data_IF_158483327103
#
_entry.id   IF_158483327103
#
_cell.length_a   1.000
_cell.length_b   1.000
_cell.length_c   1.000
_cell.angle_alpha   90.00
_cell.angle_beta   90.00
_cell.angle_gamma   90.00
#
_symmetry.space_group_name_H-M   'P 1'
#
loop_
_entity.id
_entity.type
_entity.pdbx_description
1 polymer ?
#
# COMPACT_ATOMS: atom_id res chain seq x y z
N UNK A 1 18.76 31.80 67.39
CA UNK A 1 19.74 33.12 67.48
C UNK A 1 20.55 33.18 66.43
N UNK A 2 20.22 34.21 65.53
CA UNK A 2 18.97 35.52 65.89
C UNK A 2 18.71 36.20 64.66
N UNK A 3 17.21 36.60 64.43
CA UNK A 3 16.72 37.49 63.83
C UNK A 3 17.02 38.18 62.68
N UNK A 4 16.03 38.62 62.25
CA UNK A 4 15.61 39.40 60.74
C UNK A 4 15.95 40.71 60.29
N UNK A 5 16.20 40.96 59.10
CA UNK A 5 15.40 42.48 59.66
C UNK A 5 15.78 43.08 57.78
N UNK A 6 14.64 43.84 57.44
CA UNK A 6 15.12 43.95 55.83
C UNK A 6 15.17 45.69 55.36
N UNK A 7 14.76 46.59 54.43
CA UNK A 7 15.60 47.50 53.54
C UNK A 7 15.25 48.49 54.14
N UNK A 8 15.98 49.89 52.97
CA UNK A 8 15.41 50.96 52.39
C UNK A 8 15.21 50.96 50.81
N UNK A 9 14.54 52.10 50.93
CA UNK A 9 14.35 52.22 49.53
C UNK A 9 14.85 53.97 49.56
N UNK A 10 14.93 55.00 48.10
CA UNK A 10 14.96 54.82 46.89
C UNK A 10 15.99 54.86 45.99
N UNK A 11 16.46 55.21 44.81
CA UNK A 11 16.46 56.94 44.37
C UNK A 11 16.53 56.36 42.41
N UNK A 12 16.52 55.91 41.68
CA UNK A 12 15.29 57.13 40.47
C UNK A 12 16.19 58.11 39.80
N UNK A 13 16.97 57.35 38.58
CA UNK A 13 16.75 58.20 37.60
C UNK A 13 16.99 57.45 35.97
N UNK A 14 16.45 58.20 35.22
CA UNK A 14 15.66 57.93 33.59
C UNK A 14 15.12 59.04 32.85
N UNK A 15 15.61 59.51 32.04
CA UNK A 15 15.97 58.94 30.56
C UNK A 15 17.20 59.58 29.64
N UNK A 16 18.14 58.95 28.93
CA UNK A 16 17.97 59.46 27.59
C UNK A 16 17.88 58.58 26.08
N UNK A 17 16.77 59.44 25.16
CA UNK A 17 16.61 58.30 24.03
C UNK A 17 18.05 58.97 22.88
N UNK A 18 18.26 57.90 22.28
CA UNK A 18 19.19 58.05 21.05
C UNK A 18 18.62 57.64 20.34
N UNK A 19 18.38 58.01 18.46
CA UNK A 19 17.70 57.45 17.67
C UNK A 19 18.77 56.11 16.56
N UNK A 20 17.82 55.70 15.77
CA UNK A 20 18.91 54.29 14.70
C UNK A 20 18.86 55.43 13.59
N UNK A 21 19.79 54.71 12.76
CA UNK A 21 20.07 55.25 11.51
C UNK A 21 19.71 53.79 10.53
N UNK A 22 18.95 54.48 9.69
CA UNK A 22 18.45 53.52 8.69
C UNK A 22 19.55 53.38 7.62
N UNK A 23 19.85 52.26 7.32
CA UNK A 23 20.33 51.73 6.21
C UNK A 23 20.81 50.05 5.48
N UNK A 24 19.42 49.66 4.89
CA UNK A 24 19.67 48.49 3.93
C UNK A 24 20.67 47.99 3.31
N UNK A 25 21.23 47.16 3.25
CA UNK A 25 22.16 46.76 2.53
C UNK A 25 21.68 45.00 2.82
N UNK A 26 21.39 44.31 1.21
CA UNK A 26 21.32 43.12 1.54
C UNK A 26 22.69 42.19 1.49
N UNK A 27 22.32 40.55 1.62
CA UNK A 27 23.50 39.83 1.56
C UNK A 27 22.17 38.23 1.43
N UNK A 28 22.49 37.68 0.35
CA UNK A 28 22.74 36.40 0.03
C UNK A 28 22.20 35.26 0.86
N UNK A 29 21.19 34.56 0.39
CA UNK A 29 20.74 33.08 0.62
C UNK A 29 21.87 32.49 1.77
N UNK A 30 21.39 32.08 3.14
CA UNK A 30 21.85 30.76 3.42
C UNK A 30 21.00 30.54 4.46
N UNK A 31 20.98 29.52 4.81
CA UNK A 31 20.70 28.85 6.06
C UNK A 31 18.80 28.86 6.23
N UNK A 32 18.35 27.30 6.42
CA UNK A 32 16.94 27.27 6.58
C UNK A 32 17.11 25.74 7.54
N UNK A 33 17.46 25.87 8.78
CA UNK A 33 17.80 24.71 9.31
C UNK A 33 17.25 24.62 10.84
N UNK A 34 16.29 23.81 11.21
CA UNK A 34 15.83 24.14 13.05
C UNK A 34 14.62 23.26 13.14
N UNK A 35 14.66 22.30 13.10
CA UNK A 35 13.25 21.06 13.72
C UNK A 35 13.98 20.25 14.30
N UNK A 36 14.83 20.24 15.04
CA UNK A 36 15.70 18.95 15.58
C UNK A 36 13.96 17.70 16.85
N UNK A 37 13.93 16.77 16.30
CA UNK A 37 13.48 16.09 17.40
C UNK A 37 14.34 14.65 17.70
N UNK A 38 15.06 14.65 18.39
CA UNK A 38 15.91 13.22 18.84
C UNK A 38 14.73 12.25 19.15
N UNK A 39 14.65 11.00 19.02
CA UNK A 39 13.74 9.77 19.37
C UNK A 39 14.80 8.95 19.83
N UNK A 40 15.17 8.23 20.74
CA UNK A 40 16.48 7.20 21.11
C UNK A 40 16.04 6.08 20.73
N UNK A 41 16.79 5.35 20.23
CA UNK A 41 16.40 3.80 19.92
C UNK A 41 17.36 3.27 21.07
N UNK A 42 16.50 2.78 22.30
CA UNK A 42 16.63 2.17 22.98
C UNK A 42 16.87 0.32 22.03
N UNK A 43 17.87 -0.21 22.17
CA UNK A 43 17.91 -1.53 22.29
C UNK A 43 17.89 -2.46 22.91
N UNK A 44 16.76 -3.18 23.62
CA UNK A 44 16.80 -3.98 24.68
C UNK A 44 17.47 -5.59 23.42
N UNK A 45 19.23 -5.67 24.31
CA UNK A 45 19.70 -6.83 23.93
C UNK A 45 19.65 -7.64 25.54
N UNK A 46 18.68 -8.61 25.08
CA UNK A 46 18.91 -9.82 26.44
C UNK A 46 18.90 -11.41 26.22
N UNK A 47 19.72 -12.25 26.12
CA UNK A 47 20.01 -13.06 26.21
C UNK A 47 19.82 -13.89 27.63
N UNK A 48 18.84 -14.73 28.18
CA UNK A 48 19.15 -15.59 29.28
C UNK A 48 18.31 -17.19 29.12
N UNK A 49 19.06 -18.05 28.93
CA UNK A 49 18.24 -19.43 29.25
C UNK A 49 17.88 -19.25 31.19
N UNK A 50 16.78 -20.31 31.17
CA UNK A 50 16.86 -21.44 32.16
C UNK A 50 15.08 -22.20 32.28
N UNK A 51 15.27 -23.21 32.62
CA UNK A 51 13.81 -23.81 32.86
C UNK A 51 12.87 -23.83 34.29
N UNK A 52 11.79 -23.80 34.38
CA UNK A 52 11.50 -25.05 34.72
C UNK A 52 9.76 -25.40 34.63
N UNK A 53 9.08 -26.48 34.48
CA UNK A 53 7.55 -27.13 35.45
C UNK A 53 6.82 -26.15 35.21
N UNK A 54 5.64 -26.96 34.41
CA UNK A 54 4.56 -28.11 34.32
C UNK A 54 3.69 -27.35 36.01
N UNK A 55 2.32 -28.31 35.60
CA UNK A 55 1.03 -28.26 36.80
C UNK A 55 0.38 -27.43 36.38
N UNK A 56 -0.93 -26.77 35.48
CA UNK A 56 -2.37 -27.64 36.07
C UNK A 56 -3.21 -27.17 37.14
N UNK A 57 -4.22 -26.27 36.67
CA UNK A 57 -5.43 -27.13 36.10
C UNK A 57 -6.58 -25.98 36.58
N UNK A 58 -8.10 -26.54 35.99
CA UNK A 58 -9.60 -25.96 37.04
C UNK A 58 -10.05 -24.86 36.69
N UNK A 59 -11.29 -24.12 36.19
CA UNK A 59 -11.81 -23.30 36.08
C UNK A 59 -13.06 -22.73 37.11
N UNK A 60 -13.92 -21.74 36.56
CA UNK A 60 -15.39 -21.82 37.57
C UNK A 60 -16.22 -20.88 36.80
N UNK A 61 -17.30 -20.63 36.33
CA UNK A 61 -18.17 -20.09 35.73
C UNK A 61 -18.59 -19.00 37.23
N UNK A 62 -18.84 -17.94 36.47
CA UNK A 62 -19.49 -16.87 37.37
C UNK A 62 -20.80 -15.92 36.14
N UNK A 63 -21.73 -16.41 36.45
CA UNK A 63 -22.67 -15.70 35.61
C UNK A 63 -22.74 -14.42 36.38
N UNK A 64 -23.43 -13.32 36.27
CA UNK A 64 -24.21 -12.41 36.61
C UNK A 64 -25.13 -11.54 35.84
N UNK A 65 -26.29 -11.16 36.53
CA UNK A 65 -27.68 -10.78 35.78
C UNK A 65 -28.08 -9.74 35.85
N UNK A 66 -28.58 -8.68 35.32
CA UNK A 66 -29.57 -7.40 35.24
C UNK A 66 -29.48 -6.43 35.51
N UNK A 67 -29.78 -5.78 34.90
CA UNK A 67 -30.14 -3.87 35.00
C UNK A 67 -29.19 -2.77 35.01
N UNK A 68 -29.94 -2.13 34.15
CA UNK A 68 -31.32 -1.30 33.76
C UNK A 68 -30.80 -0.40 32.84
N UNK A 69 -32.23 0.75 32.14
CA UNK A 69 -32.29 1.22 31.66
C UNK A 69 -31.62 1.57 29.89
N UNK A 70 -32.18 2.28 28.95
CA UNK A 70 -33.28 2.73 29.26
C UNK A 70 -34.11 4.45 28.52
N UNK A 71 -33.74 4.41 27.40
CA UNK A 71 -34.01 5.91 26.45
C UNK A 71 -33.86 5.70 25.12
N UNK A 72 -35.32 7.09 25.03
CA UNK A 72 -35.49 6.78 23.38
C UNK A 72 -34.81 7.65 22.81
N UNK A 73 -34.64 7.54 21.43
CA UNK A 73 -34.25 8.66 20.48
C UNK A 73 -35.06 8.87 18.99
N UNK A 74 -35.58 9.65 18.58
CA UNK A 74 -36.47 9.94 18.25
C UNK A 74 -36.20 9.55 16.57
N UNK A 75 -37.18 9.37 15.21
CA UNK A 75 -37.33 9.34 14.40
C UNK A 75 -37.47 10.94 13.76
N UNK A 76 -36.80 11.49 12.79
CA UNK A 76 -37.03 12.65 11.78
C UNK A 76 -36.88 12.58 10.58
N UNK A 77 -37.92 12.40 10.00
CA UNK A 77 -38.21 12.45 8.83
C UNK A 77 -37.99 14.01 7.93
N UNK A 78 -36.83 14.09 6.64
CA UNK A 78 -36.34 14.87 6.18
C UNK A 78 -37.46 14.70 4.34
N UNK A 79 -38.35 15.90 4.70
CA UNK A 79 -39.16 16.14 2.77
C UNK A 79 -37.39 16.49 2.08
N UNK A 80 -38.40 16.36 0.61
CA UNK A 80 -37.01 16.27 -0.35
C UNK A 80 -36.94 17.96 -0.71
N UNK A 81 -36.00 18.66 -0.36
CA UNK A 81 -35.69 19.72 -0.71
C UNK A 81 -35.67 19.84 -2.54
N UNK A 82 -36.56 21.08 -2.71
CA UNK A 82 -36.45 21.33 -4.16
C UNK A 82 -35.36 21.25 -5.36
N UNK A 83 -35.74 20.88 -6.74
CA UNK A 83 -34.78 20.44 -7.77
C UNK A 83 -34.40 22.31 -8.00
N UNK A 84 -32.94 22.20 -8.61
CA UNK A 84 -32.29 23.27 -8.87
C UNK A 84 -31.93 23.09 -10.32
N UNK A 85 -32.75 23.26 -11.14
CA UNK A 85 -32.67 23.01 -13.04
C UNK A 85 -31.33 23.90 -12.76
N UNK A 86 -30.03 22.98 -13.44
CA UNK A 86 -29.19 23.72 -13.97
C UNK A 86 -28.67 23.47 -15.43
N UNK A 87 -28.45 24.40 -16.53
CA UNK A 87 -29.02 24.89 -17.56
C UNK A 87 -27.10 24.50 -17.61
N UNK A 88 -26.83 23.42 -18.41
CA UNK A 88 -25.35 22.95 -18.76
C UNK A 88 -25.54 22.57 -19.92
N UNK A 89 -25.57 24.05 -20.86
CA UNK A 89 -25.31 23.15 -22.51
C UNK A 89 -23.53 23.65 -22.31
N UNK A 90 -22.79 22.34 -22.55
CA UNK A 90 -21.43 22.28 -23.05
C UNK A 90 -20.70 21.02 -22.07
N UNK A 91 -21.44 20.30 -21.17
CA UNK A 91 -20.65 19.07 -20.69
C UNK A 91 -21.26 17.80 -21.40
N UNK A 92 -21.33 17.78 -22.41
CA UNK A 92 -22.32 16.04 -23.21
C UNK A 92 -20.67 14.97 -23.02
N UNK A 93 -19.30 15.69 -22.99
CA UNK A 93 -18.70 14.62 -22.88
C UNK A 93 -17.90 13.96 -21.83
N UNK A 94 -18.43 15.07 -20.72
CA UNK A 94 -18.13 14.65 -19.76
C UNK A 94 -18.84 13.33 -18.82
N UNK A 95 -17.96 12.81 -18.45
CA UNK A 95 -18.31 11.26 -17.74
C UNK A 95 -19.69 11.35 -16.92
N UNK A 96 -20.44 10.22 -17.81
CA UNK A 96 -22.28 10.82 -17.45
C UNK A 96 -22.21 10.64 -15.99
N UNK A 97 -23.00 11.42 -15.44
CA UNK A 97 -23.43 11.90 -13.67
C UNK A 97 -22.75 10.24 -13.54
N UNK A 98 -22.31 10.37 -12.43
CA UNK A 98 -22.50 9.29 -11.09
C UNK A 98 -23.63 8.43 -10.82
N UNK A 99 -24.59 9.39 -10.92
CA UNK A 99 -25.95 8.10 -10.87
C UNK A 99 -26.45 7.69 -12.49
N UNK A 100 -26.15 8.20 -13.51
CA UNK A 100 -26.53 7.69 -14.67
C UNK A 100 -25.47 6.61 -15.40
N UNK A 101 -24.68 5.82 -14.64
CA UNK A 101 -23.56 5.19 -15.33
C UNK A 101 -24.22 3.64 -15.13
N UNK A 102 -25.02 3.13 -16.05
CA UNK A 102 -26.16 2.23 -15.35
C UNK A 102 -25.15 0.87 -16.63
N UNK A 103 -25.90 1.76 -17.82
CA UNK A 103 -25.85 1.35 -19.39
C UNK A 103 -24.49 1.30 -19.77
N UNK A 104 -24.19 0.48 -20.41
CA UNK A 104 -22.49 0.80 -21.52
C UNK A 104 -21.89 -0.45 -21.29
N UNK A 105 -20.19 -0.46 -21.89
CA UNK A 105 -19.94 -1.74 -22.05
C UNK A 105 -18.37 -1.82 -20.52
N UNK A 106 -18.96 -2.49 -19.50
CA UNK A 106 -18.51 -2.77 -18.02
C UNK A 106 -17.44 -4.12 -18.16
N UNK A 107 -16.02 -3.80 -18.07
CA UNK A 107 -15.36 -4.98 -17.98
C UNK A 107 -15.12 -5.92 -16.23
N UNK A 108 -16.02 -6.37 -16.01
CA UNK A 108 -15.21 -7.08 -15.28
C UNK A 108 -14.15 -8.29 -15.30
N UNK A 109 -13.61 -8.08 -13.89
CA UNK A 109 -11.93 -9.26 -13.55
C UNK A 109 -12.28 -9.70 -12.73
N UNK A 110 -11.30 -10.95 -12.64
CA UNK A 110 -11.43 -11.73 -11.59
C UNK A 110 -10.03 -12.46 -11.05
N UNK A 111 -9.43 -11.99 -10.16
CA UNK A 111 -7.90 -12.81 -9.91
C UNK A 111 -8.17 -13.74 -9.49
N UNK A 112 -7.75 -14.85 -10.27
CA UNK A 112 -8.14 -16.83 -9.67
C UNK A 112 -7.63 -16.02 -8.36
N UNK A 113 -7.81 -17.23 -7.34
CA UNK A 113 -7.51 -18.02 -6.26
C UNK A 113 -6.95 -16.94 -5.29
N UNK A 114 -6.93 -15.73 -5.56
CA UNK A 114 -7.00 -14.45 -4.63
C UNK A 114 -7.92 -13.62 -3.71
N UNK A 115 -9.25 -14.30 -4.03
CA UNK A 115 -10.19 -13.18 -3.71
C UNK A 115 -10.67 -12.33 -3.89
N UNK A 116 -10.25 -11.56 -4.99
CA UNK A 116 -9.93 -10.14 -5.43
C UNK A 116 -11.05 -10.16 -6.89
N UNK A 117 -11.75 -8.99 -7.13
CA UNK A 117 -12.27 -8.77 -8.06
C UNK A 117 -12.62 -7.14 -8.41
N UNK A 118 -13.04 -6.73 -9.96
CA UNK A 118 -13.54 -5.36 -10.21
C UNK A 118 -13.80 -5.46 -11.40
N UNK A 119 -14.68 -4.33 -11.10
CA UNK A 119 -15.70 -3.97 -12.29
C UNK A 119 -15.48 -2.04 -12.80
N UNK A 120 -15.24 -2.12 -14.19
CA UNK A 120 -14.47 -1.43 -14.36
C UNK A 120 -15.28 -0.58 -15.28
N UNK A 121 -16.01 0.89 -15.85
CA UNK A 121 -16.28 0.96 -16.95
C UNK A 121 -15.71 0.71 -18.02
N UNK A 122 -15.59 0.35 -18.59
CA UNK A 122 -14.33 0.53 -19.95
C UNK A 122 -15.42 1.18 -21.41
N UNK A 123 -16.02 2.14 -21.57
CA UNK A 123 -16.16 2.71 -22.93
C UNK A 123 -15.26 2.02 -23.52
N UNK A 124 -15.95 1.54 -24.76
CA UNK A 124 -15.55 1.17 -26.12
C UNK A 124 -14.43 2.80 -26.55
N UNK A 125 -13.42 2.62 -26.63
CA UNK A 125 -12.53 3.31 -26.76
C UNK A 125 -13.10 3.58 -28.42
N UNK A 126 -13.60 4.90 -28.51
CA UNK A 126 -13.59 5.40 -30.12
C UNK A 126 -11.99 5.04 -30.36
N UNK A 127 -11.79 4.39 -31.53
CA UNK A 127 -10.86 3.84 -32.33
C UNK A 127 -10.77 5.20 -32.70
N UNK A 128 -9.36 5.56 -33.03
CA UNK A 128 -9.16 7.67 -32.97
C UNK A 128 -8.86 8.00 -31.74
N UNK A 129 -9.46 8.72 -30.46
CA UNK A 129 -9.41 9.91 -29.97
C UNK A 129 -7.83 9.01 -29.30
N UNK A 130 -7.30 10.59 -29.77
CA UNK A 130 -6.16 9.81 -28.65
C UNK A 130 -5.51 11.80 -28.01
N UNK A 131 -5.26 11.50 -26.96
CA UNK A 131 -4.56 13.46 -26.50
C UNK A 131 -3.53 13.40 -27.42
N UNK A 132 -3.53 14.61 -28.02
CA UNK A 132 -2.08 15.25 -29.02
C UNK A 132 -1.36 16.02 -28.76
N UNK A 133 -0.59 16.52 -28.75
CA UNK A 133 0.16 17.92 -28.07
C UNK A 133 0.07 19.03 -29.28
N UNK A 134 -0.97 20.28 -29.26
CA UNK A 134 -1.11 21.27 -29.85
C UNK A 134 0.21 22.20 -29.87
N UNK A 135 0.85 22.76 -28.52
CA UNK A 135 2.00 23.26 -28.88
C UNK A 135 2.28 22.97 -27.36
N UNK A 136 3.50 23.69 -26.64
CA UNK A 136 4.44 23.49 -25.61
C UNK A 136 3.68 23.43 -24.28
N UNK A 137 2.17 23.98 -24.01
CA UNK A 137 1.79 23.71 -22.97
C UNK A 137 0.49 23.28 -22.85
N UNK A 138 -0.49 22.93 -23.73
CA UNK A 138 -1.28 22.19 -24.22
C UNK A 138 -1.52 21.09 -25.14
N UNK A 139 -2.17 19.98 -24.25
CA UNK A 139 -2.69 18.39 -25.46
C UNK A 139 -4.01 18.70 -25.47
N UNK A 140 -4.60 18.35 -26.83
CA UNK A 140 -6.08 17.91 -27.19
C UNK A 140 -6.43 16.69 -27.53
N UNK A 141 -7.72 16.07 -26.84
CA UNK A 141 -8.17 15.35 -27.51
C UNK A 141 -9.16 15.64 -28.67
N UNK A 142 -8.92 14.95 -30.05
CA UNK A 142 -9.80 15.15 -30.86
C UNK A 142 -9.93 13.56 -31.19
N UNK A 143 -11.43 13.86 -31.93
CA UNK A 143 -11.90 12.40 -33.10
C UNK A 143 -10.65 12.56 -33.89
N UNK A 144 -11.29 11.52 -35.22
CA UNK A 144 -10.51 11.21 -36.08
C UNK A 144 -10.45 11.95 -36.89
N UNK A 145 -12.12 12.78 -37.09
CA UNK A 145 -12.47 14.25 -38.20
C UNK A 145 -11.80 15.44 -37.81
N UNK A 146 -11.26 15.18 -36.30
CA UNK A 146 -9.84 16.42 -35.70
C UNK A 146 -10.97 17.83 -34.91
N UNK A 147 -12.23 16.92 -34.32
CA UNK A 147 -13.24 18.08 -33.83
C UNK A 147 -12.61 17.71 -32.57
N UNK A 148 -12.20 18.88 -31.71
CA UNK A 148 -11.78 18.96 -30.48
C UNK A 148 -12.62 18.91 -29.00
N UNK A 149 -12.63 17.87 -28.44
CA UNK A 149 -13.96 17.24 -27.46
C UNK A 149 -13.41 18.30 -26.12
N UNK A 150 -12.05 18.03 -25.82
CA UNK A 150 -11.13 18.15 -24.73
C UNK A 150 -9.69 19.22 -24.66
N UNK A 151 -9.52 19.97 -24.06
CA UNK A 151 -8.05 20.74 -23.83
C UNK A 151 -7.40 20.53 -22.27
N UNK A 152 -6.01 20.35 -22.33
CA UNK A 152 -5.80 20.32 -20.88
C UNK A 152 -4.44 20.59 -20.87
N UNK A 153 -3.86 21.00 -19.54
CA UNK A 153 -2.28 21.51 -19.34
C UNK A 153 -1.23 20.63 -19.85
N UNK A 154 -0.67 20.90 -20.60
CA UNK A 154 0.32 19.13 -20.98
C UNK A 154 1.61 19.37 -19.81
N UNK A 155 1.43 17.80 -19.26
CA UNK A 155 2.58 17.84 -18.53
C UNK A 155 4.06 17.47 -18.78
N UNK A 156 4.96 18.33 -18.01
CA UNK A 156 6.28 18.33 -18.17
C UNK A 156 7.07 17.08 -18.21
N UNK A 157 7.88 16.75 -19.13
CA UNK A 157 8.41 15.11 -19.25
C UNK A 157 9.02 14.84 -17.97
N UNK A 158 9.05 15.50 -16.85
CA UNK A 158 9.30 14.85 -15.32
C UNK A 158 8.38 14.65 -14.88
N UNK A 159 7.26 15.48 -14.60
CA UNK A 159 5.78 15.08 -14.17
C UNK A 159 5.49 14.08 -14.63
N UNK A 160 5.42 13.85 -16.44
CA UNK A 160 5.10 12.65 -17.16
C UNK A 160 5.51 11.11 -16.71
N UNK A 161 7.09 11.52 -16.33
CA UNK A 161 7.70 10.43 -16.04
C UNK A 161 7.07 9.78 -14.74
N UNK A 162 7.25 10.63 -13.85
CA UNK A 162 6.93 10.53 -11.98
C UNK A 162 5.15 9.99 -12.32
N UNK A 163 4.45 10.18 -13.06
CA UNK A 163 2.93 9.94 -12.76
C UNK A 163 3.22 8.59 -13.31
N UNK A 164 4.06 7.93 -14.38
CA UNK A 164 4.26 6.71 -14.70
C UNK A 164 4.65 5.85 -14.24
N UNK A 165 6.27 6.48 -13.26
CA UNK A 165 6.70 5.25 -12.51
C UNK A 165 5.79 5.24 -11.27
N UNK A 166 4.90 6.03 -10.96
CA UNK A 166 3.95 5.80 -9.83
C UNK A 166 2.49 5.05 -10.06
N UNK A 167 2.37 5.03 -11.34
CA UNK A 167 1.38 4.16 -11.83
C UNK A 167 1.97 2.67 -11.97
N UNK A 168 3.35 2.69 -12.44
CA UNK A 168 3.96 1.24 -12.41
C UNK A 168 4.02 0.66 -11.07
N UNK A 169 4.77 1.68 -10.36
CA UNK A 169 4.44 0.66 -8.54
C UNK A 169 3.03 0.98 -7.84
N UNK A 170 1.63 1.47 -8.22
CA UNK A 170 1.12 0.62 -7.93
C UNK A 170 -0.04 -0.70 -8.56
N UNK A 171 1.07 -0.52 -9.82
CA UNK A 171 0.78 -1.81 -10.59
C UNK A 171 1.42 -2.81 -9.46
N UNK A 172 2.66 -2.94 -9.66
CA UNK A 172 3.58 -3.92 -9.12
C UNK A 172 3.19 -4.34 -7.64
N UNK A 173 3.03 -3.28 -6.58
CA UNK A 173 2.33 -3.69 -5.17
C UNK A 173 1.44 -4.54 -5.62
N UNK A 174 0.19 -4.35 -6.48
CA UNK A 174 -1.13 -4.93 -6.41
C UNK A 174 -0.35 -6.18 -7.06
N UNK A 175 0.25 -5.98 -8.22
CA UNK A 175 0.75 -8.00 -8.22
C UNK A 175 1.53 -8.95 -7.47
N UNK A 176 2.25 -8.09 -6.96
CA UNK A 176 3.01 -8.78 -5.81
C UNK A 176 1.96 -9.56 -4.72
N UNK A 177 1.26 -8.25 -3.98
CA UNK A 177 0.01 -8.94 -3.12
C UNK A 177 -1.08 -9.83 -3.75
N UNK A 178 -1.24 -10.16 -5.08
CA UNK A 178 -1.97 -10.72 -5.65
C UNK A 178 -1.22 -12.64 -6.07
N UNK A 179 -0.08 -12.54 -6.15
CA UNK A 179 0.70 -13.57 -6.26
C UNK A 179 1.10 -13.97 -4.57
N UNK A 180 1.03 -13.43 -3.95
CA UNK A 180 1.71 -13.88 -2.22
C UNK A 180 0.04 -14.36 -1.92
N UNK A 181 -0.87 -13.94 -1.80
CA UNK A 181 -2.27 -14.62 -1.77
C UNK A 181 -2.80 -15.83 -2.31
N UNK A 182 -2.71 -15.59 -3.71
CA UNK A 182 -2.99 -16.77 -4.68
C UNK A 182 -2.37 -18.10 -4.39
N UNK A 183 -0.77 -18.25 -4.05
CA UNK A 183 0.20 -18.54 -3.56
C UNK A 183 0.52 -18.99 -1.79
N UNK A 184 -0.61 -18.56 -1.03
CA UNK A 184 -0.57 -18.84 0.52
C UNK A 184 1.05 -18.73 0.66
N UNK A 185 1.75 -17.30 0.46
CA UNK A 185 2.33 -16.79 0.96
C UNK A 185 2.39 -16.51 2.55
N UNK A 186 3.06 -17.20 3.89
CA UNK A 186 2.23 -16.78 4.42
C UNK A 186 3.47 -16.76 6.32
N UNK A 187 4.87 -16.75 5.65
CA UNK A 187 6.04 -16.68 6.53
C UNK A 187 7.05 -15.82 5.70
N UNK A 188 7.50 -14.79 6.75
CA UNK A 188 8.55 -13.67 6.43
C UNK A 188 10.18 -14.27 6.55
N UNK A 189 10.63 -13.91 6.27
CA UNK A 189 12.28 -14.67 6.14
C UNK A 189 13.33 -12.80 6.02
N UNK A 190 14.21 -12.17 6.55
CA UNK A 190 15.12 -11.61 6.27
C UNK A 190 16.16 -11.88 6.59
N UNK A 191 16.97 -12.27 5.49
CA UNK A 191 18.51 -12.30 4.72
C UNK A 191 19.28 -11.40 4.94
N UNK A 192 20.40 -11.48 6.27
CA UNK A 192 21.25 -10.34 6.07
C UNK A 192 22.59 -10.93 5.71
N UNK A 193 23.63 -10.06 4.80
CA UNK A 193 24.62 -10.67 4.60
C UNK A 193 25.97 -10.42 5.98
N UNK A 194 26.57 -11.25 6.12
CA UNK A 194 27.98 -10.59 6.88
C UNK A 194 28.65 -9.30 6.55
N UNK A 195 28.92 -9.67 5.40
CA UNK A 195 29.73 -8.34 5.15
C UNK A 195 28.89 -7.47 4.16
N UNK A 196 29.16 -6.25 4.09
CA UNK A 196 28.08 -5.35 3.69
C UNK A 196 27.89 -5.60 2.04
N UNK A 197 26.99 -6.52 1.33
CA UNK A 197 26.65 -6.08 -0.20
C UNK A 197 26.02 -4.80 -0.86
N UNK A 198 26.08 -4.52 -1.60
CA UNK A 198 25.65 -3.04 -2.04
C UNK A 198 25.14 -3.68 -3.88
N UNK A 199 26.39 -4.86 -4.21
CA UNK A 199 25.44 -4.70 -5.56
C UNK A 199 24.24 -5.80 -5.89
N UNK A 200 23.13 -5.18 -6.27
CA UNK A 200 21.91 -6.07 -6.57
C UNK A 200 22.06 -7.14 -7.60
N UNK A 201 23.02 -7.15 -8.39
CA UNK A 201 23.18 -8.32 -9.30
C UNK A 201 23.53 -9.24 -8.33
N UNK A 202 25.05 -9.24 -7.89
CA UNK A 202 25.29 -10.22 -7.09
C UNK A 202 24.19 -10.64 -5.70
N UNK A 203 23.71 -9.97 -5.37
CA UNK A 203 22.51 -10.53 -4.24
C UNK A 203 21.20 -11.28 -4.78
N UNK A 204 20.79 -11.01 -6.27
CA UNK A 204 20.10 -11.52 -6.84
C UNK A 204 20.45 -12.75 -7.19
N UNK A 205 21.70 -12.96 -7.62
CA UNK A 205 22.65 -14.52 -8.12
C UNK A 205 22.39 -15.02 -6.83
N UNK A 206 22.82 -14.82 -5.49
CA UNK A 206 22.51 -15.18 -4.26
C UNK A 206 21.51 -16.20 -3.79
N UNK A 207 20.50 -15.34 -4.26
CA UNK A 207 19.04 -15.68 -3.72
C UNK A 207 18.23 -16.56 -4.36
N UNK A 208 19.14 -16.72 -5.29
CA UNK A 208 18.43 -17.29 -6.82
C UNK A 208 19.42 -18.91 -6.44
N UNK A 209 20.57 -18.54 -5.63
CA UNK A 209 21.26 -20.40 -5.91
C UNK A 209 20.74 -20.07 -4.16
N UNK A 210 20.44 -19.73 -3.53
CA UNK A 210 20.06 -20.52 -2.21
C UNK A 210 18.30 -20.96 -2.77
N UNK A 211 17.31 -20.65 -3.30
CA UNK A 211 16.30 -21.35 -4.06
C UNK A 211 16.39 -22.34 -5.12
N UNK A 212 17.70 -22.24 -5.59
CA UNK A 212 17.74 -23.79 -6.32
C UNK A 212 18.65 -24.60 -5.33
N UNK A 213 19.06 -24.24 -4.08
CA UNK A 213 19.41 -25.68 -3.04
C UNK A 213 18.50 -26.33 -2.26
N UNK A 214 17.35 -24.89 -1.58
CA UNK A 214 15.99 -25.36 -1.29
C UNK A 214 15.59 -26.45 -2.26
N UNK A 215 15.16 -26.18 -3.37
CA UNK A 215 14.48 -27.07 -4.48
C UNK A 215 14.94 -28.26 -4.29
N UNK A 216 16.22 -28.74 -4.72
CA UNK A 216 16.90 -29.47 -4.26
C UNK A 216 16.91 -30.34 -3.51
N UNK A 217 16.23 -29.87 -2.11
CA UNK A 217 16.29 -30.48 -0.96
C UNK A 217 14.46 -30.36 -0.45
N UNK A 218 13.68 -30.58 -1.70
CA UNK A 218 12.48 -30.40 -2.05
C UNK A 218 12.24 -31.51 -3.23
N UNK A 219 12.80 -33.06 -3.11
CA UNK A 219 12.96 -33.62 -3.99
C UNK A 219 12.71 -33.00 -5.89
N UNK A 220 13.04 -31.42 -5.84
CA UNK A 220 13.27 -30.87 -7.43
C UNK A 220 11.85 -30.22 -6.87
N UNK A 221 10.94 -30.22 -6.46
CA UNK A 221 9.56 -30.08 -6.55
C UNK A 221 9.85 -28.38 -6.70
N UNK A 222 9.02 -27.56 -7.40
CA UNK A 222 8.98 -26.35 -7.79
C UNK A 222 7.65 -25.92 -6.80
N UNK A 223 8.22 -24.60 -6.20
CA UNK A 223 7.76 -24.19 -5.17
C UNK A 223 7.49 -22.62 -5.31
N UNK A 224 6.40 -21.83 -4.69
CA UNK A 224 5.81 -20.23 -5.35
C UNK A 224 7.04 -19.24 -3.96
N UNK A 225 7.60 -18.35 -4.38
CA UNK A 225 8.38 -17.93 -3.30
C UNK A 225 8.26 -16.47 -4.25
N UNK A 226 8.50 -15.04 -2.91
CA UNK A 226 8.77 -13.94 -3.83
C UNK A 226 9.93 -13.10 -2.78
N UNK A 227 10.45 -12.28 -3.85
CA UNK A 227 11.49 -11.63 -2.92
C UNK A 227 11.39 -9.89 -3.30
N UNK A 228 11.80 -9.44 -2.23
CA UNK A 228 12.02 -7.85 -2.38
C UNK A 228 13.75 -7.70 -1.76
N UNK A 229 14.80 -6.77 -2.34
CA UNK A 229 15.65 -6.48 -1.75
C UNK A 229 15.54 -5.03 -1.50
N UNK A 230 16.07 -4.70 -0.09
CA UNK A 230 15.87 -3.21 0.55
C UNK A 230 17.66 -2.79 0.85
N UNK A 231 17.85 -1.99 0.43
CA UNK A 231 18.85 -1.33 0.68
C UNK A 231 19.04 -0.76 2.04
N UNK A 232 19.35 -1.18 3.56
CA UNK A 232 19.28 -0.87 4.65
C UNK A 232 19.92 0.53 4.64
N UNK A 233 19.42 1.47 5.68
CA UNK A 233 19.37 2.51 5.92
C UNK A 233 20.39 2.73 6.88
N UNK A 234 20.65 2.09 7.44
CA UNK A 234 22.48 2.35 8.25
C UNK A 234 23.35 2.27 7.86
N UNK A 235 23.50 1.83 6.45
CA UNK A 235 25.02 1.33 5.52
C UNK A 235 24.99 -0.15 5.72
N UNK A 236 24.50 -0.74 6.18
CA UNK A 236 24.81 -2.83 6.44
C UNK A 236 24.92 -3.23 5.00
N UNK A 237 24.82 -2.48 3.85
CA UNK A 237 24.43 -3.04 2.42
C UNK A 237 22.71 -3.79 1.97
N UNK A 238 22.65 -4.53 1.62
CA UNK A 238 20.58 -4.79 0.67
C UNK A 238 21.03 -6.42 1.85
N UNK A 239 19.85 -5.85 2.35
CA UNK A 239 18.48 -7.02 3.33
C UNK A 239 17.95 -7.58 1.59
N UNK A 240 17.66 -9.01 1.96
CA UNK A 240 16.79 -9.53 1.27
C UNK A 240 15.44 -10.21 2.08
N UNK A 241 14.40 -9.45 1.67
CA UNK A 241 12.94 -9.67 2.04
C UNK A 241 12.29 -10.88 1.43
N UNK A 242 11.91 -12.05 2.18
CA UNK A 242 11.75 -13.19 1.11
C UNK A 242 10.10 -13.77 2.21
N UNK A 243 9.17 -14.29 0.77
CA UNK A 243 8.00 -14.54 1.32
C UNK A 243 8.14 -16.00 0.85
N UNK A 244 7.65 -16.71 1.77
CA UNK A 244 7.64 -18.23 1.23
C UNK A 244 6.72 -18.80 2.10
N UNK A 245 5.65 -19.92 1.54
CA UNK A 245 4.25 -20.52 2.12
C UNK A 245 4.32 -21.19 3.39
N UNK A 246 3.37 -21.42 4.36
CA UNK A 246 3.34 -22.04 5.74
C UNK A 246 4.07 -23.53 5.71
N UNK A 247 5.04 -23.95 5.93
CA UNK A 247 5.53 -24.93 6.06
C UNK A 247 6.67 -24.76 7.02
N UNK A 248 6.88 -25.58 8.23
CA UNK A 248 8.42 -25.66 8.71
C UNK A 248 9.62 -25.60 8.16
N UNK A 249 10.78 -24.69 8.39
CA UNK A 249 11.95 -24.21 8.18
C UNK A 249 12.77 -24.03 8.98
N UNK A 250 13.45 -25.07 8.68
CA UNK A 250 14.29 -25.31 10.15
C UNK A 250 15.77 -23.97 9.90
N UNK A 251 16.06 -23.55 10.92
CA UNK A 251 16.61 -22.37 11.15
C UNK A 251 18.03 -22.18 10.88
N UNK A 252 18.60 -23.24 11.33
CA UNK A 252 19.81 -23.93 10.95
C UNK A 252 20.31 -24.02 9.83
N UNK A 253 19.67 -25.04 9.36
CA UNK A 253 19.62 -25.43 7.77
C UNK A 253 19.55 -24.63 7.11
N UNK A 254 18.84 -23.25 7.33
CA UNK A 254 18.29 -22.16 6.33
C UNK A 254 19.57 -21.07 6.79
N UNK A 255 20.49 -20.93 7.91
CA UNK A 255 21.57 -20.55 7.83
C UNK A 255 23.24 -20.98 6.91
N UNK A 256 23.11 -22.30 7.22
CA UNK A 256 23.69 -22.59 5.99
C UNK A 256 23.48 -22.55 4.93
N UNK A 257 21.95 -23.21 4.53
CA UNK A 257 22.13 -22.91 3.00
C UNK A 257 22.24 -21.92 2.54
N UNK A 258 21.90 -20.44 3.48
CA UNK A 258 22.12 -19.30 2.94
C UNK A 258 23.17 -19.15 2.65
N UNK A 259 24.81 -19.38 3.89
CA UNK A 259 25.70 -19.34 3.87
C UNK A 259 26.81 -17.75 3.68
N UNK A 260 25.85 -16.84 3.02
CA UNK A 260 26.28 -15.31 3.57
C UNK A 260 26.05 -14.45 4.57
N UNK A 261 25.15 -15.28 5.32
CA UNK A 261 24.97 -13.78 6.85
C UNK A 261 23.55 -14.91 8.23
N UNK A 262 23.67 -13.90 8.15
CA UNK A 262 22.47 -13.80 9.54
C UNK A 262 20.63 -13.77 8.12
N UNK A 263 20.39 -14.86 9.26
CA UNK A 263 18.80 -15.32 8.78
C UNK A 263 17.75 -14.74 10.23
N UNK A 264 17.28 -13.59 10.02
CA UNK A 264 16.14 -13.75 10.80
C UNK A 264 14.47 -14.05 10.09
N UNK A 265 13.85 -14.91 11.10
CA UNK A 265 12.47 -15.19 10.53
C UNK A 265 12.03 -14.13 11.52
N UNK A 266 10.54 -13.73 10.63
CA UNK A 266 9.80 -12.80 11.19
C UNK A 266 8.38 -13.46 10.81
N UNK A 267 7.45 -14.42 11.57
CA UNK A 267 6.22 -14.72 11.14
C UNK A 267 5.51 -13.31 11.52
N UNK A 268 4.92 -12.58 10.55
CA UNK A 268 3.79 -10.99 10.92
C UNK A 268 3.29 -11.87 12.03
N UNK A 269 3.38 -10.92 13.07
CA UNK A 269 2.23 -11.35 14.85
C UNK A 269 1.50 -11.97 14.71
N UNK A 270 1.40 -13.01 15.67
CA UNK A 270 0.98 -14.48 15.10
C UNK A 270 -0.85 -13.89 15.25
N UNK A 271 -1.32 -13.31 14.33
CA UNK A 271 -2.72 -13.24 14.65
C UNK A 271 -3.06 -13.92 14.85
N UNK A 272 -4.79 -14.07 15.30
CA UNK A 272 -5.36 -15.66 15.27
C UNK A 272 -6.61 -15.75 13.63
N UNK A 273 -5.72 -15.34 13.14
CA UNK A 273 -6.84 -14.95 11.82
C UNK A 273 -7.16 -16.62 11.07
N UNK A 274 -8.24 -16.72 11.28
CA UNK A 274 -8.99 -17.97 10.67
C UNK A 274 -8.92 -17.92 8.94
N UNK A 275 -8.37 -16.78 8.41
CA UNK A 275 -8.05 -16.70 6.56
C UNK A 275 -6.54 -16.65 6.76
N UNK A 276 -5.88 -17.52 6.06
CA UNK A 276 -4.98 -17.70 5.09
C UNK A 276 -4.78 -17.11 4.32
N UNK A 277 -5.78 -16.42 3.50
CA UNK A 277 -5.12 -15.27 2.49
C UNK A 277 -5.51 -14.13 2.60
N UNK A 278 -5.95 -13.32 4.23
CA UNK A 278 -6.31 -12.61 4.61
C UNK A 278 -4.52 -11.93 5.46
N UNK A 279 -3.98 -13.58 6.23
CA UNK A 279 -3.11 -13.62 6.80
C UNK A 279 -1.58 -13.25 5.13
N UNK A 280 -1.73 -13.99 4.14
CA UNK A 280 -1.35 -13.35 2.73
C UNK A 280 -1.15 -11.93 2.39
N UNK A 281 -2.27 -11.28 2.56
CA UNK A 281 -2.42 -9.93 1.94
C UNK A 281 -1.72 -9.02 2.93
N UNK A 282 -1.98 -9.52 4.67
CA UNK A 282 -0.94 -8.10 5.17
C UNK A 282 0.31 -8.90 5.17
N UNK A 283 1.15 -10.20 5.48
CA UNK A 283 2.24 -10.13 4.51
C UNK A 283 2.68 -9.40 3.51
N UNK A 284 2.06 -9.50 2.41
CA UNK A 284 2.39 -9.01 1.35
C UNK A 284 2.51 -7.18 1.55
N UNK A 285 1.69 -7.00 2.50
CA UNK A 285 1.83 -5.13 2.73
C UNK A 285 2.53 -4.74 3.67
N UNK A 286 3.31 -6.18 4.14
CA UNK A 286 5.06 -5.78 5.20
C UNK A 286 5.77 -5.43 4.00
N UNK A 287 5.84 -6.46 2.72
CA UNK A 287 6.85 -6.72 1.99
C UNK A 287 6.35 -5.50 0.93
N UNK A 288 5.58 -4.57 0.86
CA UNK A 288 4.83 -3.61 -0.09
C UNK A 288 5.72 -2.50 0.20
N UNK A 289 6.02 -2.14 1.72
CA UNK A 289 6.40 -1.31 2.58
C UNK A 289 7.88 -1.28 2.10
N UNK A 290 8.49 -2.30 1.90
CA UNK A 290 9.74 -2.32 0.98
C UNK A 290 10.21 -1.95 -0.56
N UNK A 291 9.28 -2.56 -0.96
CA UNK A 291 9.50 -2.37 -2.28
C UNK A 291 8.95 -0.55 -2.43
N UNK A 292 8.38 0.05 -1.34
CA UNK A 292 8.30 1.32 -1.05
C UNK A 292 9.03 2.17 -0.63
N UNK A 293 9.80 1.65 -0.23
CA UNK A 293 11.39 2.39 0.72
C UNK A 293 12.07 2.61 -0.65
N UNK A 294 12.59 1.60 -1.15
CA UNK A 294 14.18 1.39 -1.90
C UNK A 294 13.52 2.74 -2.84
N UNK A 295 12.22 3.07 -3.53
CA UNK A 295 11.98 4.08 -4.69
C UNK A 295 12.49 5.29 -4.20
N UNK A 296 13.14 5.96 -2.98
CA UNK A 296 13.69 7.23 -3.10
C UNK A 296 14.63 7.48 -3.44
N UNK A 297 15.20 6.44 -3.87
CA UNK A 297 17.11 6.44 -4.03
C UNK A 297 16.94 6.39 -5.57
N UNK A 298 17.52 7.06 -6.91
CA UNK A 298 18.59 6.27 -7.60
C UNK A 298 17.84 5.24 -8.80
N UNK A 299 16.36 5.21 -8.64
CA UNK A 299 15.91 4.19 -9.72
C UNK A 299 16.37 4.20 -11.42
N UNK A 300 16.95 3.33 -11.50
CA UNK A 300 17.30 2.46 -12.91
C UNK A 300 15.39 2.26 -13.60
N UNK A 301 15.30 3.20 -14.06
CA UNK A 301 13.73 2.91 -15.07
C UNK A 301 14.11 0.92 -15.88
N UNK A 302 13.27 0.42 -15.75
CA UNK A 302 12.77 -0.92 -16.25
C UNK A 302 13.22 -1.77 -15.67
N UNK A 303 14.16 -1.95 -14.26
CA UNK A 303 14.22 -2.64 -13.28
C UNK A 303 13.13 -3.42 -12.42
N UNK A 304 13.36 -4.69 -12.25
CA UNK A 304 12.72 -5.54 -11.55
C UNK A 304 12.41 -4.97 -10.00
N UNK A 305 11.55 -4.70 -9.46
CA UNK A 305 11.41 -4.44 -7.99
C UNK A 305 11.18 -5.28 -6.92
N UNK A 306 10.40 -6.21 -7.54
CA UNK A 306 10.41 -7.42 -6.97
C UNK A 306 10.87 -8.81 -7.48
N UNK A 307 11.50 -10.37 -6.95
CA UNK A 307 11.15 -11.28 -7.61
C UNK A 307 10.07 -12.28 -7.60
N UNK A 308 10.04 -13.03 -7.96
CA UNK A 308 9.11 -14.35 -7.72
C UNK A 308 9.33 -15.52 -8.29
N UNK A 309 9.08 -16.91 -7.93
CA UNK A 309 9.18 -17.96 -8.77
C UNK A 309 8.16 -17.70 -9.71
N UNK A 310 8.91 -18.14 -11.15
CA UNK A 310 7.97 -18.41 -12.42
C UNK A 310 7.01 -19.61 -12.27
N UNK A 311 6.03 -19.90 -13.36
CA UNK A 311 4.68 -20.82 -13.51
C UNK A 311 3.84 -20.40 -12.55
N UNK A 312 4.03 -19.70 -10.94
CA UNK A 312 2.78 -19.48 -10.07
C UNK A 312 2.40 -18.36 -10.43
N UNK A 313 2.15 -18.00 -11.57
CA UNK A 313 1.59 -16.04 -12.01
C UNK A 313 -0.15 -16.38 -11.86
N UNK A 314 -0.66 -15.22 -11.56
CA UNK A 314 -2.12 -14.66 -10.91
C UNK A 314 -2.69 -15.36 -12.61
N UNK A 315 -3.41 -16.02 -12.99
CA UNK A 315 -4.21 -16.05 -13.60
C UNK A 315 -5.91 -15.21 -13.75
N UNK A 316 -5.70 -14.03 -14.66
CA UNK A 316 -6.80 -13.41 -14.50
C UNK A 316 -8.16 -13.81 -15.70
N UNK A 317 -9.69 -14.21 -14.73
CA UNK A 317 -10.24 -13.92 -15.90
C UNK A 317 -11.09 -12.43 -16.28
N UNK A 318 -11.52 -12.59 -17.02
CA UNK A 318 -12.77 -11.13 -17.27
C UNK A 318 -13.66 -11.50 -18.38
N UNK A 319 -14.75 -10.83 -18.32
CA UNK A 319 -15.91 -10.55 -19.60
C UNK A 319 -16.28 -9.43 -19.13
N UNK A 320 -16.62 -8.61 -20.96
CA UNK A 320 -17.84 -7.82 -20.82
C UNK A 320 -18.70 -7.40 -21.11
N UNK A 321 -19.73 -6.63 -20.19
CA UNK A 321 -21.48 -6.61 -19.84
C UNK A 321 -22.01 -5.13 -20.34
N UNK A 322 -22.95 -5.42 -20.94
CA UNK A 322 -23.69 -4.53 -21.18
C UNK A 322 -24.16 -3.32 -20.15
N UNK A 323 -24.04 -3.60 -19.00
CA UNK A 323 -25.08 -3.66 -17.56
C UNK A 323 -24.05 -3.65 -16.53
N UNK A 324 -24.10 -2.45 -15.50
CA UNK A 324 -23.18 -2.48 -14.49
C UNK A 324 -24.64 -4.33 -13.22
N UNK A 325 -25.60 -4.14 -13.92
CA UNK A 325 -26.52 -5.28 -12.85
C UNK A 325 -25.83 -6.62 -13.55
N UNK A 326 -25.54 -6.73 -15.13
CA UNK A 326 -25.17 -7.66 -15.59
C UNK A 326 -23.49 -8.01 -14.72
N UNK A 327 -22.78 -7.27 -14.69
CA UNK A 327 -21.29 -6.98 -14.38
C UNK A 327 -21.36 -7.84 -13.04
N UNK A 328 -22.30 -6.98 -12.48
CA UNK A 328 -22.14 -7.81 -10.64
C UNK A 328 -23.25 -8.77 -10.43
N UNK A 329 -23.84 -9.62 -11.68
CA UNK A 329 -24.80 -10.56 -11.56
C UNK A 329 -23.84 -11.64 -11.67
N UNK A 330 -23.04 -11.64 -12.50
CA UNK A 330 -21.61 -12.36 -13.01
C UNK A 330 -20.71 -12.87 -11.64
N UNK A 331 -20.28 -11.15 -11.39
CA UNK A 331 -19.73 -11.35 -10.14
C UNK A 331 -19.82 -12.20 -8.80
N UNK A 332 -21.05 -11.98 -8.58
CA UNK A 332 -21.87 -12.88 -6.97
C UNK A 332 -22.02 -14.18 -7.72
N UNK A 333 -22.07 -14.66 -8.77
CA UNK A 333 -22.62 -15.83 -8.57
C UNK A 333 -21.12 -16.60 -9.55
N UNK A 334 -19.66 -15.98 -9.02
CA UNK A 334 -18.52 -16.21 -9.67
C UNK A 334 -17.72 -17.66 -8.57
N UNK A 335 -17.81 -19.04 -8.73
CA UNK A 335 -17.24 -20.02 -8.32
C UNK A 335 -18.07 -20.25 -6.75
N UNK A 336 -18.96 -19.64 -6.23
CA UNK A 336 -18.99 -19.52 -4.59
C UNK A 336 -18.24 -18.86 -3.75
N UNK A 337 -17.28 -17.36 -4.53
CA UNK A 337 -16.54 -16.53 -3.87
C UNK A 337 -17.34 -15.44 -3.20
N UNK A 338 -17.39 -15.30 -1.65
CA UNK A 338 -18.67 -14.03 -1.47
C UNK A 338 -17.94 -12.68 -1.70
N UNK A 339 -18.05 -11.88 -2.68
CA UNK A 339 -17.37 -11.00 -3.19
C UNK A 339 -18.12 -10.17 -2.50
N UNK A 340 -17.89 -9.17 -1.83
CA UNK A 340 -18.15 -7.82 -1.33
C UNK A 340 -17.45 -6.63 -1.68
N UNK A 341 -18.17 -5.67 -1.66
CA UNK A 341 -17.56 -4.26 -2.73
C UNK A 341 -16.79 -3.86 -1.50
N UNK A 342 -15.64 -3.24 -1.42
CA UNK A 342 -14.47 -2.64 -0.47
C UNK A 342 -14.05 -1.40 -1.00
N UNK A 343 -14.28 -0.93 -2.21
CA UNK A 343 -13.88 0.37 -2.39
C UNK A 343 -15.04 0.89 -3.90
N UNK A 344 -15.39 2.08 -3.76
CA UNK A 344 -15.82 2.71 -5.54
C UNK A 344 -15.01 3.64 -5.59
N UNK A 345 -14.66 4.25 -6.40
CA UNK A 345 -13.71 5.41 -7.21
C UNK A 345 -15.19 6.84 -6.88
N UNK A 346 -16.07 6.70 -6.19
CA UNK A 346 -17.59 7.61 -5.24
C UNK A 346 -16.49 8.01 -4.32
N UNK A 347 -15.90 7.08 -3.76
CA UNK A 347 -15.25 6.87 -2.33
C UNK A 347 -14.00 7.85 -2.39
N UNK A 348 -13.61 8.79 -3.29
CA UNK A 348 -12.48 9.33 -3.97
C UNK A 348 -12.76 10.69 -4.58
N UNK A 349 -12.80 11.63 -4.11
CA UNK A 349 -13.24 12.89 -4.93
C UNK A 349 -12.98 13.08 -6.44
N UNK A 350 -11.09 13.00 -6.32
CA UNK A 350 -10.71 13.96 -6.86
C UNK A 350 -10.15 12.38 -8.13
N UNK A 351 -11.05 11.58 -8.26
CA UNK A 351 -11.24 10.35 -9.11
C UNK A 351 -10.65 10.94 -10.56
N UNK A 352 -10.01 11.08 -11.38
CA UNK A 352 -9.34 11.34 -12.62
C UNK A 352 -9.83 9.82 -13.40
N UNK A 353 -10.30 8.52 -12.89
CA UNK A 353 -10.04 7.39 -13.54
C UNK A 353 -11.53 7.50 -14.24
N UNK A 354 -11.87 6.54 -14.94
CA UNK A 354 -12.70 5.86 -15.53
C UNK A 354 -13.61 5.36 -13.92
N UNK A 355 -15.15 5.00 -13.77
CA UNK A 355 -15.70 4.37 -12.48
C UNK A 355 -15.23 3.00 -12.51
N UNK A 356 -15.15 3.13 -11.44
CA UNK A 356 -14.34 1.64 -10.94
C UNK A 356 -14.79 0.95 -9.48
N UNK A 357 -15.45 -0.17 -8.91
CA UNK A 357 -15.50 -0.95 -8.18
C UNK A 357 -14.66 -2.27 -8.08
N UNK A 358 -14.22 -2.07 -6.30
CA UNK A 358 -13.15 -2.87 -6.19
C UNK A 358 -13.89 -3.85 -5.32
N UNK A 359 -13.59 -5.40 -5.54
CA UNK A 359 -13.95 -6.21 -4.76
C UNK A 359 -12.93 -6.70 -3.87
N UNK A 360 -13.82 -7.66 -2.39
CA UNK A 360 -13.00 -8.59 -1.93
C UNK A 360 -13.91 -10.14 -1.49
N UNK A 361 -13.21 -11.07 -1.53
CA UNK A 361 -13.72 -12.04 -0.96
C UNK A 361 -13.26 -12.76 -0.32
N UNK A 362 -13.23 -13.04 1.55
CA UNK A 362 -12.74 -13.73 2.42
C UNK A 362 -12.02 -15.06 2.21
N UNK A 363 -13.00 -15.67 0.90
CA UNK A 363 -13.01 -17.31 0.40
C UNK A 363 -14.46 -17.62 0.17
N UNK A 364 -14.34 -18.77 0.17
CA UNK A 364 -15.33 -19.97 -0.57
C UNK A 364 -16.26 -20.49 1.07
N UNK A 365 -17.42 -20.18 1.02
CA UNK A 365 -17.78 -21.16 2.61
C UNK A 365 -17.73 -22.14 2.14
N UNK A 366 -16.35 -23.22 2.28
CA UNK A 366 -16.08 -24.31 2.21
C UNK A 366 -17.54 -24.94 3.67
N UNK A 367 -18.20 -26.17 3.41
CA UNK A 367 -19.12 -26.28 4.33
C UNK A 367 -18.83 -26.98 5.61
N UNK A 368 -19.24 -25.99 6.64
CA UNK A 368 -18.86 -26.54 8.23
C UNK A 368 -20.22 -27.83 8.32
#
# INVERSE_FOLDING_TARGET
MSVEHLPPYLESSVPRILELPSGVVEPSLAAYSGISTQSECQLDDERTFLLDSMVSDVGSDRVFDRSASGLLIPIWAAEPSAKAECEAEGLADSFPCQSDITVGPYRASVALDTGEASIIYAPRRSLGRSWMAVDEYWEVLATDDGEVIAKRPRDSDSVRHAKNLERADKRALVALRRYCVRNSLLKMLTLTYADAQFEIRAAKRDINALFVRWRHLKDGQPFPYAYVLELHPGGHGLHSHLAVPLRFIDKHWLQETWGHGIVHFRDPKPLRDPDLRERARRLSGYLAKYISKDMIGAHESNRHRYEVAQGFGVKMVRRSFSSLREANQWLVNFRGERFRQVWSSADTPDWEGPFALVYRSPGRCEGR
#
